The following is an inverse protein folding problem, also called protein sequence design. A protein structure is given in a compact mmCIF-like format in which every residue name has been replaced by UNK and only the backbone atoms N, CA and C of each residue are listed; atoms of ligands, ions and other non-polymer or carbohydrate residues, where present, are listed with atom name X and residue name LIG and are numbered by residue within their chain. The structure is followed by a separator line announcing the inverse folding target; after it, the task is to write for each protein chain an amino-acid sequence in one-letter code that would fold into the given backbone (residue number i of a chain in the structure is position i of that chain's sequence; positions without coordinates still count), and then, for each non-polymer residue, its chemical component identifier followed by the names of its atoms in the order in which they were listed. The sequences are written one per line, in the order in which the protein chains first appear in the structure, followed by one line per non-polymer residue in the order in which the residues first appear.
data_IF_326714672877
#
_entry.id   IF_326714672877
#
_cell.length_a   1.000
_cell.length_b   1.000
_cell.length_c   1.000
_cell.angle_alpha   90.00
_cell.angle_beta   90.00
_cell.angle_gamma   90.00
#
_symmetry.space_group_name_H-M   'P 1'
#
loop_
_entity.id
_entity.type
_entity.pdbx_description
1 polymer ?
#
# COMPACT_ATOMS: atom_id res chain seq x y z
N UNK A 1 11.07 -30.86 17.79
CA UNK A 1 10.04 -31.43 17.40
C UNK A 1 9.31 -30.28 16.27
N UNK A 2 9.55 -31.40 14.40
CA UNK A 2 8.77 -30.86 13.83
C UNK A 2 6.90 -30.80 14.23
N UNK A 3 6.51 -29.28 14.57
CA UNK A 3 5.28 -29.00 14.20
C UNK A 3 5.13 -29.35 12.47
N UNK A 4 3.68 -29.98 12.49
CA UNK A 4 3.24 -29.81 10.90
C UNK A 4 2.78 -28.43 10.38
N UNK A 5 2.88 -28.63 9.71
CA UNK A 5 2.82 -26.61 9.23
C UNK A 5 1.42 -26.70 9.34
N UNK A 6 0.93 -25.51 9.30
CA UNK A 6 -0.54 -25.11 9.44
C UNK A 6 -1.28 -25.39 8.40
N UNK A 7 -2.74 -25.34 8.30
CA UNK A 7 -3.22 -25.52 6.87
C UNK A 7 -3.24 -24.23 6.21
N UNK A 8 -3.49 -24.89 5.12
CA UNK A 8 -3.86 -23.75 3.92
C UNK A 8 -4.92 -22.36 4.35
N UNK A 9 -6.07 -23.52 4.79
CA UNK A 9 -7.25 -22.15 5.76
C UNK A 9 -6.73 -21.35 6.57
N UNK A 10 -5.99 -21.64 7.53
CA UNK A 10 -5.22 -20.84 8.38
C UNK A 10 -4.52 -19.95 8.31
N UNK A 11 -3.21 -20.05 7.36
CA UNK A 11 -2.51 -19.36 7.00
C UNK A 11 -3.15 -18.41 6.16
N UNK A 12 -4.22 -18.54 5.30
CA UNK A 12 -4.64 -17.59 4.65
C UNK A 12 -5.81 -16.69 5.42
N UNK A 13 -6.58 -17.22 6.52
CA UNK A 13 -7.26 -16.44 7.63
C UNK A 13 -6.39 -15.19 8.08
N UNK A 14 -5.05 -16.04 8.64
CA UNK A 14 -3.76 -15.23 9.48
C UNK A 14 -3.47 -14.16 8.42
N UNK A 15 -3.23 -14.44 6.86
CA UNK A 15 -2.89 -13.23 6.21
C UNK A 15 -3.95 -12.27 5.86
N UNK A 16 -5.36 -12.78 6.00
CA UNK A 16 -6.40 -11.20 5.76
C UNK A 16 -6.54 -10.82 7.14
N UNK A 17 -5.98 -11.23 8.38
CA UNK A 17 -6.21 -10.67 9.61
C UNK A 17 -5.44 -9.86 9.65
N UNK A 18 -3.92 -10.42 9.09
CA UNK A 18 -2.51 -8.88 9.48
C UNK A 18 -2.06 -8.32 8.38
N UNK A 19 -2.11 -8.85 6.73
CA UNK A 19 -1.63 -7.81 5.70
C UNK A 19 -0.36 -8.84 5.62
N UNK A 20 0.38 -9.66 6.20
CA UNK A 20 1.42 -10.55 5.63
C UNK A 20 1.62 -11.20 4.63
N UNK A 21 2.89 -11.45 4.31
CA UNK A 21 3.15 -12.67 2.89
C UNK A 21 2.95 -13.44 3.63
N UNK A 22 2.52 -14.98 2.56
CA UNK A 22 2.15 -16.23 2.97
C UNK A 22 2.71 -16.69 3.71
N UNK A 23 4.17 -16.63 3.82
CA UNK A 23 5.42 -17.05 4.02
C UNK A 23 5.69 -17.28 5.52
N UNK A 24 5.34 -15.47 5.71
CA UNK A 24 5.07 -14.76 7.34
C UNK A 24 3.95 -15.24 7.64
N UNK A 25 3.06 -15.54 7.33
CA UNK A 25 1.78 -15.97 8.03
C UNK A 25 1.54 -17.30 8.09
N UNK A 26 2.58 -17.89 7.68
CA UNK A 26 2.58 -19.79 7.95
C UNK A 26 3.85 -19.43 9.00
N UNK A 27 4.49 -18.88 9.19
CA UNK A 27 5.69 -19.04 10.42
C UNK A 27 5.08 -18.59 11.18
N UNK A 28 3.97 -17.76 10.99
CA UNK A 28 3.22 -16.76 12.47
C UNK A 28 2.31 -17.17 13.10
N UNK A 29 1.77 -18.59 12.19
CA UNK A 29 0.62 -19.38 12.38
C UNK A 29 1.17 -20.74 13.04
N UNK A 30 2.64 -21.11 12.60
CA UNK A 30 3.50 -21.80 13.36
C UNK A 30 4.09 -21.54 15.20
N UNK A 31 4.31 -20.18 14.95
CA UNK A 31 5.10 -20.00 16.29
C UNK A 31 4.40 -19.05 17.11
N UNK A 32 3.31 -18.89 16.39
CA UNK A 32 2.58 -17.94 17.80
C UNK A 32 1.54 -19.02 18.97
N UNK A 33 1.19 -18.22 19.92
CA UNK A 33 0.46 -18.79 20.80
C UNK A 33 -0.83 -19.23 20.13
N UNK A 34 -1.95 -20.40 20.14
CA UNK A 34 -3.35 -20.66 19.97
C UNK A 34 -3.92 -18.94 20.27
N UNK A 35 -4.08 -19.36 21.33
CA UNK A 35 -4.68 -18.24 22.16
C UNK A 35 -4.90 -16.66 21.52
N UNK A 36 -3.30 -16.59 21.28
CA UNK A 36 -3.25 -15.02 20.75
C UNK A 36 -3.84 -15.14 18.96
N UNK A 37 -3.66 -16.45 18.49
CA UNK A 37 -4.02 -16.48 16.89
C UNK A 37 -5.42 -16.25 17.14
N UNK A 38 -5.94 -17.14 18.13
CA UNK A 38 -7.50 -17.00 18.24
C UNK A 38 -8.25 -15.50 17.97
N UNK A 39 -7.40 -14.55 19.44
CA UNK A 39 -7.11 -13.28 19.32
C UNK A 39 -7.47 -12.26 17.81
N UNK A 40 -6.76 -12.52 17.53
CA UNK A 40 -6.13 -11.99 16.15
C UNK A 40 -7.39 -12.21 14.97
N UNK A 41 -7.46 -13.43 14.40
CA UNK A 41 -8.43 -14.00 14.06
C UNK A 41 -9.87 -13.50 14.01
N UNK A 42 -10.61 -13.35 15.61
CA UNK A 42 -11.83 -12.73 16.38
C UNK A 42 -11.80 -11.31 16.30
N UNK A 43 -10.72 -10.70 15.91
CA UNK A 43 -10.43 -8.84 15.87
C UNK A 43 -10.38 -8.45 14.29
N UNK A 44 -11.51 -9.14 13.81
CA UNK A 44 -11.67 -8.83 12.45
C UNK A 44 -12.30 -7.21 12.29
N UNK A 45 -11.37 -6.37 11.50
CA UNK A 45 -11.26 -5.26 11.64
C UNK A 45 -12.92 -4.41 11.85
N UNK A 46 -12.71 -2.82 13.13
CA UNK A 46 -13.76 -3.01 13.80
C UNK A 46 -14.79 -2.64 12.53
N UNK A 47 -15.98 -2.80 13.25
CA UNK A 47 -16.95 -2.62 13.18
C UNK A 47 -17.77 -1.18 13.55
N UNK A 48 -18.41 -0.36 12.97
CA UNK A 48 -18.69 1.42 13.52
C UNK A 48 -19.50 1.21 14.13
N UNK A 49 -19.82 0.44 14.76
CA UNK A 49 -20.56 0.23 15.99
C UNK A 49 -19.21 0.51 17.28
N UNK A 50 -18.32 0.13 17.54
CA UNK A 50 -17.16 0.15 18.30
C UNK A 50 -16.34 1.51 18.76
N UNK A 51 -16.87 2.60 17.86
CA UNK A 51 -15.94 4.00 18.07
C UNK A 51 -17.32 5.03 18.34
N UNK A 52 -17.82 4.57 19.73
CA UNK A 52 -18.78 5.25 19.82
C UNK A 52 -17.78 7.17 20.75
N UNK A 53 -16.64 7.21 20.99
CA UNK A 53 -15.81 7.52 21.67
C UNK A 53 -15.34 9.07 20.24
N UNK A 54 -15.96 8.72 19.30
CA UNK A 54 -15.48 9.79 18.09
C UNK A 54 -16.27 10.58 17.54
N UNK A 55 -16.46 12.23 17.72
CA UNK A 55 -17.46 12.71 16.77
C UNK A 55 -17.77 12.03 15.38
N UNK A 56 -18.93 12.60 15.01
CA UNK A 56 -19.93 11.77 14.10
C UNK A 56 -19.15 11.83 12.83
N UNK A 57 -18.38 13.14 12.64
CA UNK A 57 -18.19 13.22 11.44
C UNK A 57 -16.16 12.83 11.39
N UNK A 58 -15.62 12.96 12.55
CA UNK A 58 -14.84 12.25 12.49
C UNK A 58 -14.56 10.62 11.90
N UNK A 59 -15.63 10.28 12.73
CA UNK A 59 -15.80 8.64 11.76
C UNK A 59 -16.58 8.20 10.90
N UNK A 60 -16.81 9.58 10.44
CA UNK A 60 -17.66 9.47 8.70
C UNK A 60 -16.00 9.42 7.97
N UNK A 61 -15.10 10.78 7.76
CA UNK A 61 -14.01 10.72 7.53
C UNK A 61 -13.38 10.35 7.63
N UNK A 62 -12.81 8.91 8.75
CA UNK A 62 -12.20 7.78 8.81
C UNK A 62 -12.39 6.55 7.99
N UNK A 63 -14.07 6.34 7.93
CA UNK A 63 -14.85 5.82 7.05
C UNK A 63 -14.91 6.13 5.51
N UNK A 64 -14.74 6.90 5.18
CA UNK A 64 -14.55 7.83 3.52
C UNK A 64 -12.89 7.29 3.69
N UNK A 65 -12.10 7.91 4.44
CA UNK A 65 -10.73 7.64 4.49
C UNK A 65 -10.43 5.70 3.69
N UNK A 66 -10.83 5.04 4.62
CA UNK A 66 -10.97 3.69 4.78
C UNK A 66 -11.44 2.66 4.13
N UNK A 67 -12.68 3.26 3.30
CA UNK A 67 -13.63 3.02 1.88
C UNK A 67 -12.70 3.15 0.77
N UNK A 68 -12.29 4.46 0.71
CA UNK A 68 -11.55 5.04 -0.48
C UNK A 68 -10.41 3.83 -0.77
N UNK A 69 -9.90 3.33 0.66
CA UNK A 69 -9.01 2.22 0.64
C UNK A 69 -9.35 1.33 0.09
N UNK A 70 -9.46 1.05 -1.30
CA UNK A 70 -10.19 -0.62 -2.05
C UNK A 70 -8.48 -1.21 -1.55
N UNK A 71 -8.67 -2.52 -0.92
CA UNK A 71 -7.69 -3.62 -0.94
C UNK A 71 -6.70 -3.33 -2.34
N UNK A 72 -5.71 -3.03 -2.26
CA UNK A 72 -4.36 -3.12 -3.57
C UNK A 72 -4.45 -1.64 -3.79
N UNK A 73 -4.99 -0.80 -3.11
CA UNK A 73 -4.78 0.96 -3.65
C UNK A 73 -3.43 1.46 -2.81
N UNK A 74 -2.20 1.28 -4.26
CA UNK A 74 -0.84 2.18 -3.47
C UNK A 74 -1.19 3.07 -2.66
N UNK A 75 -0.07 3.79 -1.37
CA UNK A 75 0.39 4.84 -1.32
C UNK A 75 0.57 5.64 -2.07
N UNK A 76 0.21 6.75 -2.48
CA UNK A 76 0.63 8.01 -3.22
C UNK A 76 1.22 8.95 -2.65
N UNK A 77 2.48 9.68 -2.83
CA UNK A 77 2.96 10.95 -2.36
C UNK A 77 1.57 11.82 -2.37
N UNK A 78 1.83 12.61 -0.84
CA UNK A 78 0.31 13.41 -0.87
C UNK A 78 0.84 14.93 -1.40
N UNK A 79 1.84 15.00 -1.72
CA UNK A 79 2.63 16.17 -3.01
C UNK A 79 1.70 16.25 -4.27
N UNK A 80 1.48 15.30 -4.53
CA UNK A 80 0.31 15.25 -6.26
C UNK A 80 -1.03 15.70 -5.97
N UNK A 81 -1.37 15.74 -4.56
CA UNK A 81 -2.64 16.39 -4.33
C UNK A 81 -2.36 18.08 -4.03
N UNK A 82 -1.43 18.23 -3.27
CA UNK A 82 -0.81 19.80 -3.49
C UNK A 82 -1.35 20.68 -4.53
N UNK A 83 -2.32 21.64 -4.29
CA UNK A 83 -2.68 22.48 -5.35
C UNK A 83 -1.90 23.51 -6.02
N UNK A 84 -0.89 23.48 -6.26
CA UNK A 84 0.08 24.07 -6.38
C UNK A 84 0.79 23.08 -6.96
N UNK A 85 1.82 22.42 -6.60
CA UNK A 85 3.03 21.51 -6.76
C UNK A 85 2.12 20.25 -7.85
N UNK A 86 1.16 19.77 -7.17
CA UNK A 86 0.40 18.57 -7.98
C UNK A 86 -0.06 19.01 -9.58
N UNK A 87 -0.43 20.03 -10.06
CA UNK A 87 -0.23 20.09 -11.51
C UNK A 87 1.08 20.20 -12.35
N UNK A 88 2.01 20.14 -11.63
CA UNK A 88 3.40 20.46 -12.16
C UNK A 88 3.91 19.16 -12.35
N UNK A 89 3.82 18.22 -11.00
CA UNK A 89 3.83 16.70 -10.68
C UNK A 89 3.23 16.33 -12.18
N UNK A 90 1.78 16.35 -12.31
CA UNK A 90 1.14 15.86 -13.16
C UNK A 90 1.94 15.83 -15.02
N UNK A 91 1.80 17.25 -14.95
CA UNK A 91 3.05 17.59 -16.30
C UNK A 91 4.01 17.08 -16.46
N UNK A 92 5.30 17.02 -15.63
CA UNK A 92 6.31 16.46 -15.56
C UNK A 92 5.68 14.97 -15.62
N UNK A 93 4.87 14.14 -15.31
CA UNK A 93 4.41 12.85 -15.72
C UNK A 93 4.33 12.58 -16.52
N UNK A 94 3.35 13.47 -17.60
CA UNK A 94 3.00 13.10 -18.54
C UNK A 94 3.86 13.17 -19.79
N UNK A 95 5.20 14.33 -18.92
CA UNK A 95 5.80 14.59 -20.48
C UNK A 95 6.89 13.41 -20.54
N UNK A 96 7.09 12.76 -19.64
CA UNK A 96 8.22 11.86 -19.22
C UNK A 96 7.39 10.11 -19.85
N UNK A 97 6.20 10.15 -19.37
CA UNK A 97 5.01 8.99 -20.11
C UNK A 97 5.17 8.78 -22.06
N UNK A 98 5.46 10.38 -22.27
CA UNK A 98 5.36 10.61 -23.82
C UNK A 98 6.95 10.31 -24.38
N UNK A 99 7.47 10.84 -23.60
CA UNK A 99 9.39 10.45 -23.80
C UNK A 99 9.21 8.52 -23.97
N UNK A 100 8.86 8.13 -23.01
CA UNK A 100 9.04 7.02 -22.51
C UNK A 100 8.19 5.83 -23.69
N UNK A 101 6.75 6.48 -23.93
CA UNK A 101 6.16 5.80 -24.83
C UNK A 101 6.74 5.81 -26.56
N UNK A 102 7.95 6.82 -26.83
CA UNK A 102 8.62 6.77 -28.17
C UNK A 102 9.83 6.17 -28.11
N UNK A 103 10.03 5.03 -26.82
CA UNK A 103 11.13 4.23 -26.83
C UNK A 103 10.98 2.96 -27.05
N UNK A 104 11.44 1.97 -27.99
CA UNK A 104 11.30 0.54 -27.93
C UNK A 104 10.09 0.00 -27.15
N UNK A 105 9.45 -1.06 -27.05
CA UNK A 105 8.95 -1.65 -25.97
C UNK A 105 9.74 -2.56 -25.19
N UNK A 106 11.00 -2.96 -25.74
CA UNK A 106 11.67 -3.61 -24.85
C UNK A 106 12.45 -2.27 -23.44
N UNK A 107 12.00 -1.47 -23.67
CA UNK A 107 12.94 -0.07 -22.84
C UNK A 107 11.68 0.25 -22.34
N UNK A 108 10.65 0.33 -22.58
CA UNK A 108 9.36 0.88 -21.96
C UNK A 108 9.44 0.69 -19.86
N UNK A 109 8.88 2.00 -19.39
CA UNK A 109 8.39 1.50 -18.09
C UNK A 109 9.96 1.43 -16.99
N UNK A 110 10.82 0.65 -17.40
CA UNK A 110 11.84 0.43 -16.43
C UNK A 110 12.50 1.46 -15.56
N UNK A 111 12.52 2.56 -15.80
CA UNK A 111 13.16 3.43 -15.59
C UNK A 111 12.02 4.73 -15.01
N UNK A 112 10.79 4.66 -15.61
CA UNK A 112 9.87 6.10 -15.93
C UNK A 112 9.67 6.98 -14.27
N UNK A 113 9.74 6.37 -13.10
CA UNK A 113 9.36 6.93 -11.94
C UNK A 113 10.49 7.53 -11.60
N UNK A 114 12.37 6.73 -11.73
CA UNK A 114 13.21 7.21 -11.64
C UNK A 114 13.15 8.80 -12.56
N UNK A 115 12.76 8.41 -13.54
CA UNK A 115 12.98 10.16 -14.49
C UNK A 115 12.33 11.26 -13.93
N UNK A 116 10.96 10.89 -13.64
CA UNK A 116 10.20 11.73 -12.98
C UNK A 116 10.91 11.98 -11.65
N UNK A 117 11.01 11.62 -10.94
CA UNK A 117 11.62 11.90 -9.76
C UNK A 117 12.89 13.03 -9.73
N UNK A 118 14.29 12.33 -11.05
CA UNK A 118 15.07 13.32 -11.26
C UNK A 118 14.72 14.76 -11.57
N UNK A 119 13.38 14.98 -12.71
CA UNK A 119 13.13 15.87 -12.97
C UNK A 119 12.74 17.17 -12.09
N UNK A 120 12.15 16.69 -11.35
CA UNK A 120 11.34 17.27 -9.99
C UNK A 120 12.18 17.74 -9.09
N UNK A 121 13.13 16.94 -8.65
CA UNK A 121 14.38 17.22 -7.86
C UNK A 121 14.89 18.19 -8.19
N UNK A 122 15.54 18.51 -9.75
CA UNK A 122 15.79 19.81 -10.69
C UNK A 122 15.04 21.24 -10.71
N UNK A 123 13.51 20.51 -10.23
CA UNK A 123 12.87 21.67 -9.97
C UNK A 123 12.63 21.86 -8.18
N UNK A 124 13.27 21.55 -7.74
CA UNK A 124 13.24 21.60 -5.94
C UNK A 124 12.17 21.02 -5.74
N UNK A 125 11.60 20.34 -5.50
CA UNK A 125 9.92 19.31 -5.33
C UNK A 125 10.77 18.32 -4.75
N UNK A 126 10.50 17.50 -4.13
CA UNK A 126 11.09 16.22 -3.45
C UNK A 126 9.48 15.47 -3.32
N UNK A 127 9.65 14.28 -4.37
CA UNK A 127 8.64 13.80 -4.50
C UNK A 127 8.93 12.25 -4.43
N UNK A 128 8.28 11.31 -4.20
CA UNK A 128 9.00 10.11 -3.42
C UNK A 128 7.99 9.26 -4.46
N UNK A 129 8.63 8.41 -5.16
CA UNK A 129 8.19 7.16 -6.02
C UNK A 129 7.35 6.42 -5.71
N UNK A 130 6.28 5.31 -6.76
CA UNK A 130 5.65 3.99 -6.08
C UNK A 130 6.28 3.16 -4.95
N UNK A 131 7.34 3.03 -5.17
CA UNK A 131 8.48 1.80 -4.85
C UNK A 131 8.99 2.56 -3.12
N UNK A 132 9.35 3.48 -3.23
CA UNK A 132 9.44 4.31 -1.79
C UNK A 132 8.39 4.31 -1.09
N UNK A 133 7.25 4.95 -1.81
CA UNK A 133 6.10 4.78 -0.70
C UNK A 133 5.41 3.01 -0.07
N UNK A 134 5.59 2.36 -1.27
CA UNK A 134 5.43 0.94 -0.99
C UNK A 134 5.92 -0.04 -0.50
N UNK A 135 7.20 0.04 0.54
CA UNK A 135 8.38 -0.92 0.18
C UNK A 135 8.01 -2.14 0.28
N UNK A 136 8.25 -3.06 -0.24
CA UNK A 136 8.16 -4.74 -0.31
C UNK A 136 6.93 -4.99 -1.69
N UNK A 137 6.41 -4.11 -2.22
CA UNK A 137 5.50 -4.41 -3.19
C UNK A 137 6.89 -4.55 -5.03
N UNK A 138 6.12 -4.96 -5.70
CA UNK A 138 6.84 -5.28 -6.80
C UNK A 138 6.71 -4.09 -7.82
N UNK A 139 6.78 -3.17 -8.64
CA UNK A 139 6.41 -2.57 -9.41
C UNK A 139 6.72 -2.87 -10.85
N UNK A 140 6.20 -3.48 -11.79
CA UNK A 140 6.32 -4.30 -13.12
C UNK A 140 6.37 -2.76 -13.96
#
# INVERSE_FOLDING_TARGET
MTKDPPSAELTMAVRQATGMSVLEACEFARTTDPALLKRILEQRVPRPDKMPFLPEELREKIFEASASQKSGAFLVDPIEFDPLLGPVIREVMETVRKEDAELPESQRGGVLWLTVQQRLEELGIRWHTPAEMNPGTIFN
#
